data_IF_884027727943
#
_entry.id   IF_884027727943
#
_cell.length_a   1.000
_cell.length_b   1.000
_cell.length_c   1.000
_cell.angle_alpha   90.00
_cell.angle_beta   90.00
_cell.angle_gamma   90.00
#
_symmetry.space_group_name_H-M   'P 1'
#
loop_
_entity.id
_entity.type
_entity.pdbx_description
1 polymer ?
#
# COMPACT_ATOMS: atom_id res chain seq x y z
N UNK A 1 -66.30 25.72 -6.52
CA UNK A 1 -64.77 25.49 -5.94
C UNK A 1 -64.99 24.15 -6.30
N UNK A 2 -63.85 23.98 -7.30
CA UNK A 2 -62.96 22.49 -7.85
C UNK A 2 -61.94 22.46 -6.58
N UNK A 3 -61.54 21.75 -5.96
CA UNK A 3 -60.09 21.83 -5.61
C UNK A 3 -59.74 20.33 -6.43
N UNK A 4 -58.66 20.89 -7.02
CA UNK A 4 -57.49 20.49 -7.76
C UNK A 4 -56.72 19.43 -6.90
N UNK A 5 -56.84 17.87 -6.30
CA UNK A 5 -56.09 18.13 -5.28
C UNK A 5 -54.41 17.05 -5.97
N UNK A 6 -53.16 17.88 -5.85
CA UNK A 6 -51.91 17.57 -6.64
C UNK A 6 -51.51 16.82 -5.55
N UNK A 7 -51.43 15.61 -6.26
CA UNK A 7 -49.94 14.42 -5.71
C UNK A 7 -49.66 14.70 -5.67
N UNK A 8 -48.10 15.22 -4.72
CA UNK A 8 -46.66 15.05 -4.93
C UNK A 8 -46.15 13.52 -4.70
N UNK A 9 -45.59 13.28 -5.99
CA UNK A 9 -44.82 12.29 -5.90
C UNK A 9 -43.22 12.55 -5.62
N UNK A 10 -42.90 12.27 -4.21
CA UNK A 10 -42.47 12.54 -3.78
C UNK A 10 -40.59 10.66 -4.20
N UNK A 11 -40.44 11.32 -4.97
CA UNK A 11 -39.16 10.30 -5.91
C UNK A 11 -37.98 10.08 -4.61
N UNK A 12 -38.23 9.20 -4.21
CA UNK A 12 -37.05 8.68 -2.98
C UNK A 12 -36.00 8.21 -3.92
N UNK A 13 -34.74 8.99 -3.99
CA UNK A 13 -33.90 8.65 -4.96
C UNK A 13 -32.94 7.78 -3.40
N UNK A 14 -33.18 6.08 -3.83
CA UNK A 14 -32.08 5.65 -3.30
C UNK A 14 -30.65 5.43 -3.42
N UNK A 15 -30.35 6.50 -2.16
CA UNK A 15 -28.81 6.31 -2.27
C UNK A 15 -28.28 5.55 -2.15
N UNK A 16 -27.24 4.66 -4.11
CA UNK A 16 -26.33 3.70 -3.45
C UNK A 16 -25.38 4.02 -2.89
N UNK A 17 -24.72 3.15 -1.91
CA UNK A 17 -23.39 3.51 -1.33
C UNK A 17 -22.42 3.06 -2.32
N UNK A 18 -21.56 4.07 -2.40
CA UNK A 18 -19.63 4.15 -3.24
C UNK A 18 -19.43 2.79 -2.52
N UNK A 19 -19.42 2.43 -4.43
CA UNK A 19 -18.79 1.19 -4.60
C UNK A 19 -17.27 0.90 -3.70
N UNK A 20 -16.84 0.33 -3.10
CA UNK A 20 -15.44 -0.15 -2.79
C UNK A 20 -14.54 -0.13 -3.47
N UNK A 21 -13.20 -0.11 -3.84
CA UNK A 21 -11.89 0.09 -4.73
C UNK A 21 -12.20 -1.84 -4.66
N UNK A 22 -12.23 -2.62 -3.88
CA UNK A 22 -12.85 -4.24 -3.47
C UNK A 22 -12.79 -4.30 -2.45
N UNK A 23 -13.88 -5.57 -2.09
CA UNK A 23 -13.52 -6.12 -0.55
C UNK A 23 -12.69 -5.99 0.11
N UNK A 24 -12.85 -5.19 1.39
CA UNK A 24 -11.84 -4.96 2.32
C UNK A 24 -10.88 -3.87 1.86
N UNK A 25 -11.46 -3.42 0.83
CA UNK A 25 -10.34 -1.94 0.35
C UNK A 25 -11.12 -1.11 1.92
N UNK A 26 -10.39 -0.03 2.80
CA UNK A 26 -10.66 0.54 3.92
C UNK A 26 -9.60 2.35 3.63
N UNK A 27 -9.79 3.25 4.51
CA UNK A 27 -9.44 4.36 5.06
C UNK A 27 -9.76 4.90 3.62
N UNK A 28 -9.52 6.26 3.28
CA UNK A 28 -9.51 7.40 2.29
C UNK A 28 -9.82 7.33 1.17
N UNK A 29 -8.79 6.24 0.74
CA UNK A 29 -8.66 5.37 -0.84
C UNK A 29 -9.59 4.32 -1.36
N UNK A 30 -10.75 4.06 -0.56
CA UNK A 30 -11.00 2.81 -0.39
C UNK A 30 -12.25 2.80 -1.45
N UNK A 31 -12.69 4.13 -2.49
CA UNK A 31 -13.34 4.05 -3.48
C UNK A 31 -13.00 4.40 -4.68
N UNK A 32 -11.60 4.36 -4.55
CA UNK A 32 -10.88 4.25 -6.07
C UNK A 32 -11.65 3.51 -7.57
N UNK A 33 -11.64 3.87 -8.11
CA UNK A 33 -12.62 2.88 -9.30
C UNK A 33 -11.57 1.95 -9.99
N UNK A 34 -10.53 2.44 -9.93
CA UNK A 34 -9.35 1.79 -10.86
C UNK A 34 -9.72 1.83 -12.61
N UNK A 35 -9.38 0.64 -13.13
CA UNK A 35 -9.86 0.60 -14.64
C UNK A 35 -11.43 -0.22 -14.88
N UNK A 36 -12.05 0.14 -13.81
CA UNK A 36 -13.75 -0.83 -13.67
C UNK A 36 -14.45 0.46 -14.93
N UNK A 37 -14.82 -0.21 -15.88
CA UNK A 37 -15.41 -0.27 -17.60
C UNK A 37 -14.34 0.19 -18.50
N UNK A 38 -13.37 0.47 -18.26
CA UNK A 38 -12.44 0.50 -19.32
C UNK A 38 -11.99 -0.86 -20.10
N UNK A 39 -10.35 -0.66 -20.11
CA UNK A 39 -9.98 -2.18 -20.89
C UNK A 39 -9.09 -3.23 -20.18
N UNK A 40 -9.44 -4.23 -20.65
CA UNK A 40 -8.06 -5.65 -19.93
C UNK A 40 -6.98 -4.85 -20.53
N UNK A 41 -6.16 -5.32 -19.68
CA UNK A 41 -4.62 -5.46 -20.57
C UNK A 41 -3.76 -6.03 -20.10
N UNK A 42 -3.53 -7.21 -21.16
CA UNK A 42 -2.72 -8.26 -20.41
C UNK A 42 -1.07 -8.27 -20.57
N UNK A 43 -0.67 -8.10 -19.29
CA UNK A 43 0.87 -8.57 -19.29
C UNK A 43 1.71 -9.88 -19.72
N UNK A 44 1.98 -10.05 -20.60
CA UNK A 44 2.42 -11.49 -21.57
C UNK A 44 3.97 -11.35 -21.84
N UNK A 45 4.93 -10.29 -21.32
CA UNK A 45 6.08 -10.77 -21.02
C UNK A 45 6.79 -9.46 -20.16
N UNK A 46 8.20 -9.86 -20.09
CA UNK A 46 9.21 -9.41 -18.71
C UNK A 46 9.64 -8.40 -19.28
N UNK A 47 9.95 -8.05 -20.23
CA UNK A 47 10.24 -6.81 -21.11
C UNK A 47 10.16 -5.85 -20.48
N UNK A 48 10.95 -4.72 -20.31
CA UNK A 48 10.95 -2.99 -19.41
C UNK A 48 10.37 -2.69 -20.34
N UNK A 49 10.19 -2.77 -21.72
CA UNK A 49 9.21 -1.63 -23.15
C UNK A 49 8.65 -2.77 -23.69
N UNK A 50 7.58 -1.90 -24.85
CA UNK A 50 6.74 -2.31 -25.77
C UNK A 50 5.94 -3.11 -25.92
N UNK A 51 4.66 -3.53 -26.76
CA UNK A 51 3.30 -4.39 -26.60
C UNK A 51 3.54 -5.75 -25.50
N UNK A 52 2.48 -6.16 -24.58
CA UNK A 52 2.49 -6.90 -23.62
C UNK A 52 3.78 -6.68 -22.35
N UNK A 53 4.65 -5.85 -22.48
CA UNK A 53 5.48 -4.93 -21.16
C UNK A 53 4.62 -4.33 -19.93
N UNK A 54 4.55 -4.69 -18.50
CA UNK A 54 4.19 -3.91 -17.93
C UNK A 54 4.13 -2.28 -18.26
N UNK A 55 5.20 -1.90 -18.48
CA UNK A 55 5.33 0.11 -18.64
C UNK A 55 4.55 -0.15 -19.82
N UNK A 56 4.09 -0.29 -20.64
CA UNK A 56 3.08 -0.24 -21.90
C UNK A 56 1.65 -0.43 -21.15
N UNK A 57 1.34 -1.39 -20.24
CA UNK A 57 0.59 -1.79 -19.79
C UNK A 57 -0.43 -0.19 -18.97
N UNK A 58 0.57 -0.08 -17.93
CA UNK A 58 0.15 1.52 -17.17
C UNK A 58 1.02 2.80 -17.98
N UNK A 59 1.18 2.66 -18.78
CA UNK A 59 1.24 4.02 -19.92
C UNK A 59 -0.16 4.92 -20.25
N UNK A 60 -1.34 4.16 -20.30
CA UNK A 60 -2.67 4.58 -20.85
C UNK A 60 -3.26 4.23 -19.63
N UNK A 61 -4.67 5.33 -19.49
CA UNK A 61 -5.53 5.42 -18.46
C UNK A 61 -6.70 4.51 -18.81
N UNK A 62 -7.88 4.07 -17.76
CA UNK A 62 -8.98 3.45 -17.99
C UNK A 62 -8.69 1.70 -18.37
N UNK A 63 -7.43 1.00 -17.44
CA UNK A 63 -6.89 -0.58 -17.64
C UNK A 63 -7.21 -1.02 -16.43
N UNK A 64 -7.55 -2.68 -16.68
CA UNK A 64 -7.51 -3.32 -15.66
C UNK A 64 -6.22 -4.08 -15.96
N UNK A 65 -5.28 -4.11 -15.61
CA UNK A 65 -3.90 -4.57 -16.02
C UNK A 65 -3.75 -5.99 -15.16
N UNK A 66 -4.08 -7.39 -15.74
CA UNK A 66 -3.59 -8.37 -15.40
C UNK A 66 -2.60 -9.43 -16.22
N UNK A 67 -1.73 -10.43 -15.37
CA UNK A 67 -0.31 -10.81 -15.79
C UNK A 67 -0.65 -12.35 -16.78
N UNK A 68 -0.08 -12.87 -17.93
CA UNK A 68 0.11 -13.91 -18.13
C UNK A 68 1.11 -14.38 -18.14
N UNK A 69 2.36 -13.69 -17.09
CA UNK A 69 3.66 -13.89 -16.45
C UNK A 69 3.91 -13.60 -15.35
N UNK A 70 5.21 -14.41 -14.09
CA UNK A 70 5.37 -14.32 -13.23
C UNK A 70 6.75 -14.47 -13.24
N UNK A 71 7.90 -13.46 -12.45
CA UNK A 71 8.88 -13.41 -12.78
C UNK A 71 9.07 -11.54 -12.34
N UNK A 72 10.76 -11.49 -12.99
CA UNK A 72 10.90 -10.30 -12.52
C UNK A 72 11.53 -9.32 -13.73
N UNK A 73 10.47 -8.18 -14.10
CA UNK A 73 10.74 -7.16 -14.52
C UNK A 73 11.86 -5.99 -14.61
N UNK A 74 12.96 -6.16 -15.14
CA UNK A 74 13.86 -5.38 -15.13
C UNK A 74 13.72 -3.84 -15.46
N UNK A 75 13.58 -3.11 -14.94
CA UNK A 75 13.23 -1.24 -15.31
C UNK A 75 14.67 -0.79 -15.42
N UNK A 76 14.90 0.16 -16.67
CA UNK A 76 16.13 0.81 -16.52
C UNK A 76 15.66 2.58 -15.87
N UNK A 77 14.21 3.44 -16.52
CA UNK A 77 13.65 4.15 -16.15
C UNK A 77 12.79 3.90 -15.10
N UNK A 78 12.36 4.94 -14.76
CA UNK A 78 11.26 5.17 -13.53
C UNK A 78 9.82 4.31 -14.28
N UNK A 79 8.97 3.57 -13.87
CA UNK A 79 7.85 3.33 -14.58
C UNK A 79 6.86 4.67 -14.35
N UNK A 80 6.27 5.50 -15.34
CA UNK A 80 5.21 6.51 -14.93
C UNK A 80 3.15 5.57 -15.17
N UNK A 81 2.55 5.39 -14.45
CA UNK A 81 1.52 4.65 -13.89
C UNK A 81 0.22 5.76 -14.48
N UNK A 82 -0.16 5.78 -14.99
CA UNK A 82 -1.36 6.74 -15.54
C UNK A 82 -2.75 6.65 -14.89
N UNK A 83 -4.03 7.23 -14.67
CA UNK A 83 -4.62 7.36 -13.97
C UNK A 83 -5.75 6.08 -14.52
N UNK A 84 -7.02 5.61 -13.29
CA UNK A 84 -7.91 4.94 -13.74
C UNK A 84 -7.15 3.04 -14.32
N UNK A 85 -6.34 2.77 -13.10
CA UNK A 85 -5.94 1.86 -13.18
C UNK A 85 -5.84 1.08 -12.19
N UNK A 86 -6.30 -0.05 -12.85
CA UNK A 86 -5.87 -1.37 -11.40
C UNK A 86 -4.61 -2.17 -11.99
N UNK A 87 -4.05 -2.53 -11.26
CA UNK A 87 -2.80 -3.23 -11.56
C UNK A 87 -2.90 -4.59 -10.21
N UNK A 88 -3.27 -5.72 -10.87
CA UNK A 88 -3.86 -6.32 -9.87
C UNK A 88 -3.01 -7.91 -10.49
N UNK A 89 -1.92 -7.40 -9.50
CA UNK A 89 -0.90 -8.63 -9.33
C UNK A 89 -0.81 -9.66 -8.48
N UNK A 90 -2.41 -10.13 -8.23
CA UNK A 90 -2.60 -11.05 -7.74
C UNK A 90 -2.74 -12.55 -8.78
N UNK A 91 -2.92 -11.85 -10.30
CA UNK A 91 -3.11 -12.91 -10.99
C UNK A 91 -2.10 -13.35 -11.99
N UNK A 92 -0.99 -12.85 -11.41
CA UNK A 92 0.09 -13.51 -12.08
C UNK A 92 0.11 -14.56 -11.78
N UNK A 93 0.97 -15.58 -12.66
CA UNK A 93 1.22 -17.33 -12.33
C UNK A 93 2.63 -17.02 -11.36
N UNK A 94 2.55 -18.47 -10.99
CA UNK A 94 4.27 -18.99 -10.60
C UNK A 94 4.67 -18.05 -9.62
N UNK A 95 5.62 -17.19 -9.11
CA UNK A 95 6.14 -16.44 -8.01
C UNK A 95 5.72 -15.06 -7.96
N UNK A 96 4.80 -14.77 -8.80
CA UNK A 96 4.30 -13.57 -9.00
C UNK A 96 5.15 -12.35 -9.58
N UNK A 97 4.95 -11.46 -9.69
CA UNK A 97 5.71 -9.97 -10.28
C UNK A 97 6.41 -9.17 -9.28
N UNK A 98 8.05 -9.35 -9.86
CA UNK A 98 8.37 -8.42 -8.99
C UNK A 98 9.02 -7.42 -9.82
N UNK A 99 9.35 -5.90 -9.81
CA UNK A 99 9.75 -5.19 -10.51
C UNK A 99 10.48 -4.12 -9.87
N UNK A 100 12.10 -4.53 -10.69
CA UNK A 100 13.34 -4.14 -10.27
C UNK A 100 14.19 -2.94 -10.90
N UNK A 101 14.77 -2.13 -10.77
CA UNK A 101 16.20 -1.29 -11.13
C UNK A 101 15.92 0.20 -11.39
N UNK A 102 14.25 0.53 -10.84
CA UNK A 102 14.31 1.89 -10.73
C UNK A 102 12.98 2.06 -9.97
N UNK A 103 12.39 3.20 -9.73
CA UNK A 103 11.35 3.93 -9.24
C UNK A 103 9.89 3.65 -9.55
N UNK A 104 8.83 4.24 -9.34
CA UNK A 104 7.31 4.49 -9.57
C UNK A 104 6.85 5.95 -9.50
N UNK A 105 6.29 6.75 -10.75
CA UNK A 105 5.48 7.56 -10.74
C UNK A 105 3.80 7.21 -10.65
N UNK A 106 2.75 7.54 -9.64
CA UNK A 106 1.89 7.23 -9.47
C UNK A 106 1.55 9.23 -9.62
N UNK A 107 2.03 10.27 -10.09
CA UNK A 107 1.62 11.19 -10.01
C UNK A 107 0.72 11.70 -11.36
N UNK A 108 -0.13 12.22 -10.61
CA UNK A 108 -1.26 12.08 -11.46
C UNK A 108 -2.52 11.16 -12.21
N UNK A 109 -2.09 10.33 -11.13
CA UNK A 109 -2.55 9.05 -11.15
C UNK A 109 -4.14 8.40 -10.32
N UNK A 110 -4.98 9.51 -10.44
CA UNK A 110 -6.33 9.56 -10.01
C UNK A 110 -6.87 8.15 -10.26
N UNK A 111 -8.06 7.47 -9.20
CA UNK A 111 -8.45 6.47 -9.33
C UNK A 111 -7.64 5.42 -9.34
N UNK A 112 -6.84 5.03 -8.77
CA UNK A 112 -5.46 3.83 -8.80
C UNK A 112 -5.41 2.51 -7.90
N UNK A 113 -5.83 2.05 -8.42
CA UNK A 113 -5.49 0.44 -7.45
C UNK A 113 -4.35 -0.42 -7.79
N UNK A 114 -3.59 -0.37 -6.85
CA UNK A 114 -2.34 -1.85 -6.93
C UNK A 114 -1.90 -2.71 -5.82
N UNK A 115 -1.95 -3.92 -6.26
CA UNK A 115 -2.00 -5.28 -5.38
C UNK A 115 -1.30 -5.92 -5.22
N UNK A 116 -0.82 -6.98 -4.72
CA UNK A 116 -0.41 -8.50 -4.65
C UNK A 116 1.06 -8.34 -6.17
N UNK A 117 1.70 -6.59 -5.66
CA UNK A 117 2.91 -6.91 -6.63
C UNK A 117 4.22 -6.30 -5.65
N UNK A 118 5.41 -6.58 -6.52
CA UNK A 118 6.94 -5.98 -4.71
C UNK A 118 7.31 -5.45 -6.23
N UNK A 119 7.46 -3.72 -6.10
CA UNK A 119 8.48 -3.04 -6.58
C UNK A 119 9.61 -2.90 -5.44
N UNK A 120 10.95 -2.82 -6.56
CA UNK A 120 12.47 -2.64 -5.67
C UNK A 120 13.16 -1.47 -6.52
N UNK A 121 13.49 -0.48 -5.75
CA UNK A 121 13.91 -0.04 -6.47
C UNK A 121 15.97 -0.05 -7.05
N UNK A 122 16.40 -0.40 -5.95
CA UNK A 122 17.60 -1.34 -5.81
C UNK A 122 18.67 0.12 -5.70
N UNK A 123 20.26 -0.35 -5.81
CA UNK A 123 21.22 0.67 -5.98
C UNK A 123 21.49 0.86 -7.24
N UNK A 124 20.61 0.79 -8.33
CA UNK A 124 21.25 0.68 -9.93
C UNK A 124 19.99 2.13 -9.93
N UNK A 125 18.84 2.59 -9.12
CA UNK A 125 17.78 3.27 -9.15
C UNK A 125 18.10 5.03 -9.08
N UNK A 126 17.41 5.37 -9.83
CA UNK A 126 18.25 6.95 -9.77
C UNK A 126 18.06 7.42 -8.20
N UNK A 127 19.47 8.10 -8.43
CA UNK A 127 19.93 8.65 -7.45
C UNK A 127 18.66 9.80 -6.72
N UNK A 128 18.81 10.22 -5.48
CA UNK A 128 17.53 11.49 -4.37
C UNK A 128 16.26 11.31 -5.61
N UNK A 129 15.83 9.76 -6.08
CA UNK A 129 14.37 9.75 -6.53
C UNK A 129 13.76 8.39 -5.44
N UNK A 130 12.29 8.63 -5.34
CA UNK A 130 11.23 7.47 -4.36
C UNK A 130 11.19 6.46 -5.11
N UNK A 131 11.29 4.99 -4.26
CA UNK A 131 10.98 4.35 -5.19
C UNK A 131 9.27 4.25 -5.16
N UNK A 132 8.90 4.45 -4.42
CA UNK A 132 6.96 4.86 -5.34
C UNK A 132 7.09 6.21 -4.64
N UNK A 133 6.75 7.33 -5.83
CA UNK A 133 6.70 8.84 -5.28
C UNK A 133 5.14 9.23 -5.88
N UNK A 134 4.36 9.00 -5.29
CA UNK A 134 2.34 9.77 -5.40
C UNK A 134 2.11 11.35 -5.40
N UNK A 135 2.19 11.95 -6.58
CA UNK A 135 1.87 13.36 -6.46
C UNK A 135 0.49 13.95 -7.63
N UNK A 136 -0.21 14.80 -6.97
CA UNK A 136 -1.03 15.77 -7.57
C UNK A 136 -2.36 14.60 -7.83
N UNK A 137 -2.51 13.34 -6.88
CA UNK A 137 -3.17 12.51 -7.24
C UNK A 137 -4.77 12.31 -6.50
N UNK A 138 -5.53 11.78 -6.64
CA UNK A 138 -6.59 11.43 -6.12
C UNK A 138 -7.27 9.82 -5.62
N UNK A 139 -7.67 9.85 -4.95
CA UNK A 139 -8.47 8.37 -4.91
C UNK A 139 -7.51 6.99 -4.95
N UNK A 140 -6.87 7.19 -4.33
CA UNK A 140 -5.44 5.79 -4.71
C UNK A 140 -5.50 5.12 -3.52
N UNK A 141 -5.25 3.46 -3.90
CA UNK A 141 -5.62 2.59 -3.22
C UNK A 141 -4.05 1.73 -3.25
N UNK A 142 -3.04 1.26 -2.27
CA UNK A 142 -2.28 0.04 -2.76
C UNK A 142 -2.63 -0.60 -0.89
N UNK A 143 -2.60 -2.02 -1.77
CA UNK A 143 -2.81 -3.08 -0.44
C UNK A 143 -2.22 -4.72 -1.03
N UNK A 144 -1.37 -5.10 0.44
CA UNK A 144 -0.52 -5.97 -0.19
C UNK A 144 0.72 -5.88 -1.32
N UNK A 145 1.19 -4.43 -1.43
CA UNK A 145 1.99 -4.51 -1.79
C UNK A 145 3.49 -4.61 -1.10
N UNK A 146 4.89 -4.55 -1.79
CA UNK A 146 6.37 -4.81 -1.05
C UNK A 146 7.12 -3.73 -1.27
N UNK A 147 7.19 -3.24 -0.74
CA UNK A 147 8.50 -1.79 -1.53
C UNK A 147 9.79 -1.49 -0.52
N UNK A 148 10.97 -1.79 -1.49
CA UNK A 148 12.24 -1.37 -0.63
C UNK A 148 13.03 -0.75 -1.60
N UNK A 149 14.36 -0.35 -0.42
CA UNK A 149 15.55 -0.36 -1.68
C UNK A 149 15.09 1.19 -2.03
N UNK A 150 14.44 2.07 -1.51
CA UNK A 150 14.49 3.58 -1.56
C UNK A 150 16.04 4.29 -1.78
N UNK A 151 16.10 5.29 -2.72
CA UNK A 151 17.22 5.98 -2.76
C UNK A 151 17.03 7.64 -2.27
N UNK A 152 15.39 7.80 -2.15
CA UNK A 152 15.73 8.77 -1.44
C UNK A 152 14.69 7.90 0.10
N UNK A 153 13.46 8.62 -0.63
CA UNK A 153 12.42 7.56 0.64
C UNK A 153 12.10 6.36 -0.34
N UNK A 154 11.59 5.62 0.39
CA UNK A 154 11.12 4.33 -0.03
C UNK A 154 9.06 4.20 -0.68
N UNK A 155 8.48 5.14 0.03
CA UNK A 155 7.07 5.59 -0.36
C UNK A 155 7.07 6.81 0.11
N UNK A 156 7.06 7.91 -0.86
CA UNK A 156 6.41 9.09 -0.28
C UNK A 156 4.97 9.41 -1.36
N UNK A 157 4.36 10.73 -0.30
CA UNK A 157 2.85 11.25 -0.72
C UNK A 157 3.52 12.45 -0.51
N UNK A 158 3.56 13.40 -1.54
CA UNK A 158 3.61 14.68 -2.05
C UNK A 158 3.00 15.64 -2.65
N UNK A 159 2.55 17.01 -2.41
CA UNK A 159 2.00 17.65 -3.42
C UNK A 159 0.33 17.76 -3.01
N UNK A 160 -0.81 18.12 -4.32
CA UNK A 160 -1.99 18.04 -4.00
C UNK A 160 -2.90 17.12 -4.18
N UNK A 161 -2.56 15.85 -3.44
CA UNK A 161 -2.74 15.01 -3.05
C UNK A 161 -4.17 14.39 -2.26
N UNK A 162 -4.98 13.84 -2.87
CA UNK A 162 -6.66 13.64 -1.91
C UNK A 162 -6.89 11.91 -1.14
N UNK A 163 -7.48 11.61 -0.63
CA UNK A 163 -7.95 10.19 -0.27
C UNK A 163 -6.67 9.52 -0.66
N UNK A 164 -5.61 8.79 -0.37
CA UNK A 164 -4.63 8.00 -0.39
C UNK A 164 -4.93 6.31 0.94
N UNK A 165 -4.66 5.34 0.13
CA UNK A 165 -4.67 4.19 1.40
C UNK A 165 -3.47 3.69 0.93
N UNK A 166 -2.38 3.62 1.92
CA UNK A 166 -2.10 2.00 2.21
C UNK A 166 -2.14 1.07 3.11
N UNK A 167 -2.33 -0.36 2.52
CA UNK A 167 -2.81 -1.04 3.34
C UNK A 167 -1.73 -2.42 3.66
N UNK A 168 -1.47 -3.08 4.42
CA UNK A 168 -1.13 -4.66 4.90
C UNK A 168 0.24 -4.85 3.01
N UNK A 169 1.13 -3.31 3.79
CA UNK A 169 1.88 -3.20 2.50
C UNK A 169 3.56 -3.24 3.30
N UNK A 170 4.43 -3.32 2.83
CA UNK A 170 5.29 -3.51 3.26
C UNK A 170 6.64 -2.72 2.93
N UNK A 171 7.05 -1.58 3.53
CA UNK A 171 7.69 -0.43 3.16
C UNK A 171 9.41 -0.71 4.00
N UNK A 172 10.51 -0.92 3.40
CA UNK A 172 11.43 -1.87 3.91
C UNK A 172 12.81 -0.98 3.47
N UNK A 173 13.56 -1.35 3.89
CA UNK A 173 15.13 -1.26 3.82
C UNK A 173 15.60 0.28 2.57
N UNK A 174 14.91 0.98 2.64
CA UNK A 174 15.81 2.65 1.92
C UNK A 174 17.12 2.19 2.42
N UNK A 175 17.70 2.69 1.22
CA UNK A 175 19.09 2.31 1.19
C UNK A 175 20.33 3.55 1.99
N UNK A 176 21.15 3.30 2.61
CA UNK A 176 22.18 4.17 3.22
C UNK A 176 22.90 5.13 2.23
N UNK A 177 23.07 6.04 2.64
CA UNK A 177 22.89 7.80 2.92
C UNK A 177 21.85 8.62 2.16
N UNK A 178 20.84 7.70 2.36
CA UNK A 178 19.43 8.63 2.87
C UNK A 178 18.12 7.45 2.97
N UNK A 179 18.64 6.62 3.96
CA UNK A 179 17.81 5.73 4.21
C UNK A 179 16.16 5.81 4.90
N UNK A 180 15.40 5.86 4.39
CA UNK A 180 13.87 6.58 4.80
C UNK A 180 12.69 5.53 4.15
N UNK A 181 11.74 5.44 5.23
CA UNK A 181 10.66 4.85 4.95
C UNK A 181 9.82 5.87 4.20
N UNK A 182 9.04 6.71 4.24
CA UNK A 182 8.31 7.94 3.41
C UNK A 182 8.13 8.93 4.16
N UNK A 183 7.82 10.14 3.36
CA UNK A 183 7.35 11.49 3.80
C UNK A 183 5.58 11.38 3.12
N UNK A 184 4.30 11.89 4.02
CA UNK A 184 3.44 11.86 4.12
C UNK A 184 2.70 12.99 3.82
N UNK A 185 2.85 13.80 3.13
CA UNK A 185 2.79 15.41 2.97
C UNK A 185 1.61 15.29 2.01
N UNK A 186 0.50 15.48 2.90
CA UNK A 186 -1.28 16.57 2.58
C UNK A 186 -2.24 16.74 3.39
N UNK A 187 -2.96 17.97 2.97
CA UNK A 187 -4.22 17.83 3.75
C UNK A 187 -5.58 16.68 3.30
N UNK A 188 -5.36 16.34 1.78
CA UNK A 188 -6.15 15.40 1.30
C UNK A 188 -6.47 14.27 1.95
N UNK A 189 -5.59 13.80 3.41
CA UNK A 189 -5.84 12.54 3.67
C UNK A 189 -5.16 11.17 3.40
N UNK A 190 -4.75 10.32 4.21
CA UNK A 190 -3.78 9.34 3.69
C UNK A 190 -4.23 8.28 4.71
N UNK A 191 -4.65 7.37 5.05
CA UNK A 191 -4.29 5.87 5.90
C UNK A 191 -3.54 5.11 5.73
N UNK A 192 -3.07 5.09 6.73
CA UNK A 192 -1.98 3.67 6.32
C UNK A 192 -2.02 2.47 8.05
N UNK A 193 -2.62 1.27 7.23
CA UNK A 193 -3.45 0.43 7.67
C UNK A 193 -2.15 -1.01 7.96
N UNK A 194 -2.16 -1.43 8.95
CA UNK A 194 -1.60 -2.61 9.18
C UNK A 194 -0.19 -2.58 7.64
N UNK A 195 0.51 -1.91 8.09
CA UNK A 195 1.91 -1.64 7.08
C UNK A 195 2.93 -2.39 8.01
N UNK A 196 3.97 -2.82 7.36
CA UNK A 196 5.53 -3.34 7.82
C UNK A 196 6.15 -2.56 7.68
N UNK A 197 6.91 -1.25 8.50
CA UNK A 197 8.05 -0.54 8.09
C UNK A 197 9.25 -1.05 8.99
N UNK A 198 10.18 -1.49 8.09
CA UNK A 198 11.30 -2.38 8.55
C UNK A 198 12.72 -1.66 8.23
N UNK A 199 13.66 -1.48 8.87
CA UNK A 199 14.76 -1.34 8.65
C UNK A 199 14.86 -0.27 7.74
N UNK A 200 14.64 0.58 8.19
CA UNK A 200 14.76 2.42 7.33
C UNK A 200 15.17 2.95 9.04
N UNK A 201 15.95 4.14 8.37
CA UNK A 201 16.53 4.73 9.61
C UNK A 201 15.83 5.87 9.87
N UNK A 202 15.18 6.23 9.14
CA UNK A 202 13.96 7.52 9.56
C UNK A 202 13.05 7.50 8.76
N UNK A 203 11.74 8.61 9.04
CA UNK A 203 11.13 8.76 8.34
C UNK A 203 9.60 7.53 8.53
N UNK A 204 9.35 6.91 9.26
CA UNK A 204 8.80 5.69 9.09
C UNK A 204 7.11 5.35 10.13
N UNK A 205 6.15 6.70 9.23
CA UNK A 205 6.41 7.56 8.61
C UNK A 205 7.19 8.92 8.74
N UNK A 206 6.82 10.19 8.12
CA UNK A 206 7.50 11.42 8.75
C UNK A 206 6.26 11.78 7.99
N UNK A 207 5.27 12.78 8.75
CA UNK A 207 3.71 12.82 8.42
C UNK A 207 3.77 14.61 8.56
N UNK A 208 2.75 15.11 7.60
CA UNK A 208 2.49 16.37 7.75
C UNK A 208 0.89 16.76 7.12
N UNK A 209 0.33 17.56 7.37
CA UNK A 209 -1.57 17.41 7.07
C UNK A 209 -2.25 16.19 7.84
N UNK A 210 -2.98 15.48 6.71
CA UNK A 210 -4.22 14.77 7.76
C UNK A 210 -3.51 13.02 7.26
N UNK A 211 -3.75 12.56 8.47
CA UNK A 211 -3.22 11.48 8.48
C UNK A 211 -4.04 10.27 9.27
N UNK A 212 -4.00 8.95 9.51
CA UNK A 212 -4.50 8.26 9.58
C UNK A 212 -3.77 6.59 9.87
N UNK A 213 -3.12 6.66 11.13
CA UNK A 213 -2.17 5.48 10.89
C UNK A 213 -2.81 4.55 12.47
N UNK A 214 -2.90 3.41 11.67
CA UNK A 214 -3.82 2.76 12.45
C UNK A 214 -3.15 1.36 12.41
N UNK A 215 -3.00 0.28 13.51
CA UNK A 215 -3.09 -1.07 13.50
C UNK A 215 -1.16 -1.33 12.79
N UNK A 216 -0.47 -0.26 12.39
CA UNK A 216 0.83 -0.91 11.99
C UNK A 216 2.29 -1.22 12.83
N UNK A 217 2.55 -1.82 12.28
CA UNK A 217 4.22 -2.32 12.75
C UNK A 217 5.63 -1.38 12.66
N UNK A 218 5.76 -1.21 13.44
CA UNK A 218 7.22 -0.74 12.78
C UNK A 218 8.10 -1.13 13.45
N UNK A 219 9.18 -1.58 12.93
CA UNK A 219 10.71 -2.51 13.72
C UNK A 219 12.01 -2.18 12.68
N UNK A 220 12.58 -2.21 14.13
CA UNK A 220 14.08 -1.81 13.86
C UNK A 220 14.60 -0.50 12.77
N UNK A 221 13.71 0.96 13.08
CA UNK A 221 13.91 2.19 12.81
C UNK A 221 15.41 2.59 13.29
N UNK A 222 16.20 3.29 12.39
CA UNK A 222 17.82 4.00 13.10
C UNK A 222 17.23 5.44 13.76
N UNK A 223 18.34 5.92 13.63
CA UNK A 223 18.85 7.35 14.87
C UNK A 223 17.34 8.48 14.42
N UNK A 224 16.76 8.12 13.36
CA UNK A 224 15.24 9.17 13.21
C UNK A 224 14.12 8.92 13.51
N UNK A 225 13.88 8.18 14.11
CA UNK A 225 12.73 7.56 15.22
C UNK A 225 11.80 6.80 14.03
N UNK A 226 10.56 6.11 14.41
CA UNK A 226 9.68 5.06 14.49
C UNK A 226 8.59 6.08 13.39
N UNK A 227 8.54 7.05 13.50
CA UNK A 227 7.54 7.80 13.51
C UNK A 227 8.21 9.63 13.99
N UNK A 228 8.00 10.52 13.01
CA UNK A 228 7.88 11.61 12.53
C UNK A 228 6.97 12.31 12.73
N UNK A 229 6.72 13.33 13.88
CA UNK A 229 5.84 13.85 14.70
C UNK A 229 5.82 15.27 13.99
N UNK A 230 6.41 15.69 13.26
CA UNK A 230 6.23 17.19 13.50
C UNK A 230 7.99 17.58 12.57
N UNK A 231 8.53 18.18 12.66
CA UNK A 231 9.74 19.28 12.13
C UNK A 231 9.36 20.12 11.36
N UNK A 232 8.44 20.75 10.68
CA UNK A 232 7.87 21.71 10.60
C UNK A 232 7.01 22.83 11.27
N UNK A 233 6.25 23.99 10.95
CA UNK A 233 5.33 24.98 10.95
C UNK A 233 4.49 25.11 11.30
N UNK A 234 3.81 23.96 10.02
CA UNK A 234 2.53 23.27 9.54
C UNK A 234 1.58 23.03 10.05
N UNK A 235 0.47 22.67 10.36
CA UNK A 235 -0.37 21.94 11.32
C UNK A 235 -0.50 20.44 10.42
N UNK A 236 -0.85 19.45 11.20
CA UNK A 236 -0.68 18.72 10.88
C UNK A 236 -2.15 17.51 11.83
N UNK A 237 -2.59 16.81 11.62
CA UNK A 237 -3.86 16.04 12.28
C UNK A 237 -4.17 14.93 12.10
N UNK A 238 -3.43 13.78 13.43
CA UNK A 238 -3.38 12.15 12.79
C UNK A 238 -4.34 12.03 14.10
N UNK A 239 -4.56 11.14 13.86
CA UNK A 239 -5.33 9.94 14.33
C UNK A 239 -3.66 8.39 14.61
N UNK A 240 -3.67 8.36 15.05
CA UNK A 240 -2.33 7.21 16.04
C UNK A 240 -2.62 5.91 16.66
N UNK A 241 -3.46 4.86 15.98
CA UNK A 241 -4.20 4.14 17.38
C UNK A 241 -3.73 2.56 16.83
N UNK A 242 -3.55 1.70 18.20
CA UNK A 242 -3.50 0.24 18.01
C UNK A 242 -1.82 0.03 17.13
N UNK A 243 -0.72 0.69 17.08
CA UNK A 243 0.42 0.67 16.56
C UNK A 243 1.44 -0.01 17.37
N UNK A 244 2.39 -0.82 16.68
CA UNK A 244 3.25 -1.88 17.51
C UNK A 244 4.65 -1.38 17.44
N UNK A 245 5.56 -0.51 17.90
CA UNK A 245 6.55 -0.55 17.71
C UNK A 245 7.71 -1.67 18.40
N UNK A 246 8.62 -2.12 17.48
CA UNK A 246 9.55 -2.67 17.92
C UNK A 246 11.20 -2.30 17.68
N UNK A 247 11.90 -2.27 18.74
CA UNK A 247 13.54 -1.62 18.78
C UNK A 247 13.99 -3.17 18.07
N UNK A 248 14.98 -2.93 16.99
CA UNK A 248 16.20 -3.52 16.72
C UNK A 248 17.28 -3.38 17.03
N UNK A 249 18.06 -4.37 16.24
CA UNK A 249 19.69 -3.53 16.36
C UNK A 249 20.22 -2.12 15.94
N UNK A 250 19.47 -1.40 14.72
CA UNK A 250 19.51 -0.39 14.47
C UNK A 250 19.22 0.81 15.35
N UNK A 251 18.23 0.20 15.93
CA UNK A 251 17.54 1.61 16.99
C UNK A 251 18.36 1.98 17.95
N UNK A 252 18.03 3.43 18.05
CA UNK A 252 18.95 4.49 18.93
C UNK A 252 18.25 5.38 19.30
N UNK A 253 17.01 5.42 19.06
CA UNK A 253 16.09 6.52 19.55
C UNK A 253 15.08 6.35 19.62
N UNK A 254 14.06 7.22 20.46
CA UNK A 254 12.56 6.17 21.06
C UNK A 254 11.69 6.12 19.61
N UNK A 255 10.40 5.38 19.43
CA UNK A 255 9.93 5.71 18.37
C UNK A 255 9.39 6.78 18.24
N UNK A 256 8.88 7.78 19.22
CA UNK A 256 8.08 9.14 18.29
C UNK A 256 9.18 10.14 18.49
N UNK A 257 9.92 10.75 17.35
CA UNK A 257 10.76 11.60 17.38
C UNK A 257 10.00 13.12 16.42
N UNK A 258 10.63 14.48 17.57
CA UNK A 258 10.31 15.80 16.75
C UNK A 258 8.76 16.11 16.58
N UNK A 259 8.22 16.21 17.35
CA UNK A 259 6.90 16.57 17.63
C UNK A 259 7.32 18.07 18.10
N UNK A 260 6.18 18.66 18.24
CA UNK A 260 5.55 19.84 18.38
C UNK A 260 4.62 20.40 18.61
N UNK A 261 4.18 22.11 19.19
CA UNK A 261 2.81 22.19 19.01
C UNK A 261 1.92 22.16 17.99
N UNK A 262 2.42 21.99 16.39
CA UNK A 262 2.01 22.16 15.37
C UNK A 262 0.83 20.53 15.25
N UNK A 263 1.74 19.87 15.71
CA UNK A 263 1.22 18.19 15.79
C UNK A 263 -0.02 17.67 15.96
N UNK A 264 -1.15 18.13 16.00
CA UNK A 264 -2.00 17.77 16.93
C UNK A 264 -2.93 16.59 16.41
N UNK A 265 -2.67 15.24 17.60
CA UNK A 265 -2.72 14.10 17.05
C UNK A 265 -3.23 13.15 18.31
N UNK A 266 -4.47 12.77 18.20
CA UNK A 266 -5.09 11.85 18.59
C UNK A 266 -4.71 10.29 18.89
N UNK A 267 -4.23 9.56 20.08
CA UNK A 267 -2.97 8.99 20.41
C UNK A 267 -3.85 7.77 21.35
N UNK A 268 -3.76 6.45 20.86
CA UNK A 268 -4.31 5.17 21.91
C UNK A 268 -3.76 3.92 21.81
N UNK A 269 -3.66 3.33 22.85
CA UNK A 269 -3.40 1.78 22.60
C UNK A 269 -2.29 1.78 21.32
N UNK A 270 -1.23 2.39 21.75
CA UNK A 270 0.04 2.41 20.85
C UNK A 270 0.55 1.34 21.73
N UNK A 271 1.34 0.21 21.58
CA UNK A 271 2.81 -0.56 22.15
C UNK A 271 3.99 -0.57 21.76
N UNK A 272 4.93 -0.67 23.05
CA UNK A 272 6.41 -0.35 22.56
C UNK A 272 7.32 -1.25 23.28
N UNK A 273 7.91 -2.02 22.37
CA UNK A 273 8.97 -3.14 22.76
C UNK A 273 10.36 -2.62 22.42
N UNK A 274 10.88 -2.10 23.48
CA UNK A 274 12.47 -1.34 23.80
C UNK A 274 13.58 -2.37 24.03
N UNK A 275 12.90 -3.88 24.54
CA UNK A 275 14.55 -4.48 24.65
C UNK A 275 15.32 -5.62 24.56
N UNK A 276 14.53 -5.81 22.93
CA UNK A 276 15.52 -6.51 22.47
C UNK A 276 15.38 -8.06 22.68
N UNK A 277 15.04 -8.59 23.69
CA UNK A 277 15.07 -9.92 24.33
C UNK A 277 14.40 -10.95 23.00
N UNK A 278 14.12 -10.72 22.30
CA UNK A 278 13.59 -12.33 21.38
C UNK A 278 12.22 -12.28 21.66
N UNK A 279 10.96 -11.73 22.64
CA UNK A 279 9.88 -11.64 22.85
C UNK A 279 8.95 -11.11 22.26
N UNK A 280 7.91 -10.89 22.08
CA UNK A 280 7.31 -9.60 22.18
C UNK A 280 6.47 -9.28 23.33
N UNK A 281 7.08 -8.66 23.70
CA UNK A 281 6.68 -8.22 25.58
C UNK A 281 6.67 -6.97 25.87
N UNK A 282 6.61 -5.67 25.02
CA UNK A 282 6.63 -4.82 24.78
C UNK A 282 5.28 -4.13 25.66
N UNK A 283 5.27 -3.10 26.23
CA UNK A 283 4.15 -2.01 27.14
C UNK A 283 3.59 -1.01 26.17
N UNK A 284 2.27 -0.97 26.35
CA UNK A 284 1.08 0.29 26.41
C UNK A 284 2.40 1.69 26.55
N UNK A 285 2.82 2.22 25.27
CA UNK A 285 3.02 3.79 25.43
C UNK A 285 2.00 4.52 26.09
N UNK A 286 2.48 5.36 27.30
CA UNK A 286 2.05 6.50 28.01
C UNK A 286 1.34 8.03 26.83
N UNK A 287 0.20 8.30 27.28
CA UNK A 287 -0.29 9.47 26.41
C UNK A 287 -0.14 11.06 26.88
N UNK A 288 1.34 10.81 27.34
CA UNK A 288 2.21 11.62 27.42
C UNK A 288 3.28 12.55 26.81
N UNK A 289 3.63 13.87 26.20
CA UNK A 289 4.76 14.33 25.34
C UNK A 289 6.25 13.67 25.79
N UNK A 290 6.42 13.08 27.03
CA UNK A 290 7.45 11.87 26.89
C UNK A 290 7.74 10.62 25.91
N UNK A 291 6.51 10.47 25.41
CA UNK A 291 6.22 9.03 24.89
C UNK A 291 5.92 9.62 23.45
N UNK A 292 5.62 10.47 23.04
CA UNK A 292 5.42 11.31 21.70
C UNK A 292 6.07 12.59 20.96
N UNK A 293 7.09 13.10 22.12
CA UNK A 293 8.00 13.74 21.53
C UNK A 293 7.10 15.49 21.39
N UNK A 294 6.36 15.72 22.48
CA UNK A 294 6.21 17.00 22.57
C UNK A 294 5.25 17.42 21.80
N UNK A 295 3.98 16.55 21.17
CA UNK A 295 2.85 16.65 20.37
C UNK A 295 1.91 17.62 20.57
N UNK A 296 0.86 18.49 19.85
CA UNK A 296 -0.11 18.50 20.70
C UNK A 296 -1.33 17.69 20.72
N UNK A 297 -1.55 16.99 22.07
CA UNK A 297 -3.17 16.06 22.52
C UNK A 297 -4.16 16.53 22.14
N UNK A 298 -5.04 15.92 21.47
CA UNK A 298 -6.49 15.93 21.12
C UNK A 298 -7.28 15.04 21.99
N UNK A 299 -8.23 15.23 22.25
CA UNK A 299 -8.94 14.31 23.42
C UNK A 299 -9.80 13.53 22.48
N UNK A 300 -10.18 13.68 21.26
CA UNK A 300 -11.37 13.24 20.46
C UNK A 300 -10.76 12.24 19.55
N UNK A 301 -10.86 11.84 18.73
CA UNK A 301 -10.12 10.94 17.31
C UNK A 301 -10.85 11.97 16.29
N UNK A 302 -9.96 11.76 15.48
CA UNK A 302 -10.78 12.89 14.31
C UNK A 302 -11.57 11.70 13.31
N UNK A 303 -12.28 11.97 13.22
CA UNK A 303 -13.43 11.28 12.15
C UNK A 303 -13.06 11.04 11.02
N UNK A 304 -12.26 10.39 10.75
CA UNK A 304 -11.78 9.78 9.61
C UNK A 304 -11.71 8.31 8.82
N UNK A 305 -12.17 8.06 7.92
CA UNK A 305 -12.77 6.55 7.34
C UNK A 305 -11.98 5.37 8.54
N UNK A 306 -11.65 5.31 9.92
CA UNK A 306 -11.00 4.29 10.38
C UNK A 306 -10.87 2.85 9.98
N UNK A 307 -10.07 1.62 10.19
CA UNK A 307 -10.31 0.28 9.68
C UNK A 307 -11.18 -0.16 10.65
N UNK A 308 -11.08 -2.03 10.71
CA UNK A 308 -11.37 -2.38 11.86
C UNK A 308 -10.45 -2.67 12.70
N UNK A 309 -10.93 -2.07 13.61
CA UNK A 309 -9.92 -2.02 14.90
C UNK A 309 -9.46 -3.40 15.91
N UNK A 310 -7.96 -3.49 15.50
CA UNK A 310 -7.48 -4.51 16.30
C UNK A 310 -6.61 -4.50 17.55
N UNK A 311 -6.30 -5.21 18.55
CA UNK A 311 -4.70 -4.87 19.37
C UNK A 311 -3.50 -4.92 18.94
N UNK A 312 -2.67 -3.83 19.31
CA UNK A 312 -1.44 -4.24 18.75
C UNK A 312 -0.68 -5.55 18.68
N UNK A 313 -1.13 -6.37 19.89
CA UNK A 313 -0.47 -8.02 19.10
C UNK A 313 -1.40 -8.39 18.44
N UNK A 314 -2.57 -8.28 18.03
CA UNK A 314 -3.62 -9.02 16.87
C UNK A 314 -2.69 -8.00 15.61
N UNK A 315 -2.76 -6.94 15.74
CA UNK A 315 -2.32 -6.30 14.42
C UNK A 315 -0.66 -6.92 14.35
N UNK A 316 0.37 -7.06 14.76
CA UNK A 316 1.55 -8.13 14.89
C UNK A 316 1.06 -9.53 14.10
N UNK A 317 0.37 -10.29 14.17
CA UNK A 317 -0.35 -11.31 14.02
C UNK A 317 -0.69 -11.24 12.41
N UNK A 318 -1.23 -10.20 12.40
CA UNK A 318 -1.70 -10.47 11.07
C UNK A 318 -0.72 -9.41 10.25
N UNK A 319 -0.11 -8.69 10.52
CA UNK A 319 1.36 -8.12 9.87
C UNK A 319 1.57 -9.50 9.34
N UNK A 320 2.32 -10.08 10.69
CA UNK A 320 3.27 -10.85 10.10
C UNK A 320 2.57 -12.18 8.83
N UNK A 321 1.25 -12.73 9.27
CA UNK A 321 0.26 -13.61 8.29
C UNK A 321 0.61 -12.74 7.12
N UNK A 322 -0.02 -11.74 6.41
CA UNK A 322 -0.68 -11.46 5.91
C UNK A 322 0.26 -10.34 4.68
N UNK A 323 0.76 -9.49 5.50
CA UNK A 323 1.75 -7.82 5.13
C UNK A 323 2.27 -8.21 3.60
N UNK A 324 2.40 -7.66 2.90
CA UNK A 324 3.44 -7.18 1.56
C UNK A 324 2.90 -8.03 0.42
N UNK A 325 3.31 -8.39 -0.85
CA UNK A 325 3.09 -9.06 -1.64
C UNK A 325 2.79 -10.88 -1.48
N UNK A 326 1.99 -10.66 -0.64
CA UNK A 326 1.70 -12.36 0.65
C UNK A 326 1.28 -13.21 -0.18
N UNK A 327 1.17 -13.19 -1.09
CA UNK A 327 0.68 -13.91 -2.11
C UNK A 327 1.41 -14.89 -2.61
N UNK A 328 2.52 -13.97 -3.20
CA UNK A 328 3.91 -14.63 -3.64
C UNK A 328 5.46 -13.97 -2.71
N UNK A 329 5.29 -14.05 -1.72
CA UNK A 329 6.67 -13.84 -0.68
C UNK A 329 7.67 -14.31 -1.46
N UNK A 330 8.75 -13.43 -1.79
CA UNK A 330 9.41 -13.83 -2.17
C UNK A 330 10.77 -14.25 -0.79
N UNK A 331 12.05 -14.01 -1.29
CA UNK A 331 13.17 -14.73 -0.03
C UNK A 331 13.73 -13.27 0.27
N UNK A 332 13.45 -12.27 0.02
CA UNK A 332 13.59 -10.55 0.69
C UNK A 332 12.75 -10.67 1.55
N UNK A 333 11.42 -10.63 1.29
CA UNK A 333 9.97 -10.12 2.12
C UNK A 333 9.85 -11.52 3.28
N UNK A 334 10.33 -12.55 3.14
CA UNK A 334 10.16 -13.90 3.59
C UNK A 334 11.61 -13.42 4.87
N UNK A 335 12.91 -13.17 4.10
CA UNK A 335 13.73 -12.65 5.46
C UNK A 335 13.29 -11.10 6.33
N UNK A 336 12.62 -10.44 5.98
CA UNK A 336 12.27 -9.14 6.59
C UNK A 336 11.14 -9.82 7.60
N UNK A 337 10.49 -10.82 7.22
CA UNK A 337 9.53 -11.35 8.01
C UNK A 337 10.22 -11.88 8.97
N UNK A 338 10.76 -13.02 8.50
CA UNK A 338 11.69 -13.39 9.77
C UNK A 338 12.73 -12.44 10.96
N UNK A 339 13.06 -11.35 10.47
CA UNK A 339 13.72 -10.47 11.60
C UNK A 339 12.02 -10.03 12.25
N UNK A 340 11.41 -9.59 11.91
CA UNK A 340 10.24 -9.31 12.87
C UNK A 340 9.90 -10.56 13.56
N UNK A 341 9.86 -11.52 13.45
CA UNK A 341 9.69 -12.64 14.04
C UNK A 341 10.68 -12.99 15.27
N UNK A 342 12.01 -12.48 15.01
CA UNK A 342 13.13 -12.38 15.73
C UNK A 342 12.85 -11.24 17.01
N UNK A 343 11.81 -10.28 17.04
CA UNK A 343 11.73 -9.27 17.96
C UNK A 343 12.38 -9.04 18.69
N UNK A 344 12.91 -7.90 18.29
CA UNK A 344 14.21 -7.06 18.06
C UNK A 344 15.75 -7.57 18.46
N UNK A 345 15.88 -8.76 17.93
CA UNK A 345 17.43 -9.15 17.70
C UNK A 345 17.96 -9.58 16.54
N UNK A 346 17.08 -9.32 15.52
CA UNK A 346 17.71 -9.24 14.10
C UNK A 346 17.04 -8.23 13.45
N UNK A 347 17.91 -7.76 12.24
CA UNK A 347 17.47 -6.66 11.23
C UNK A 347 18.60 -5.95 10.90
N UNK A 348 18.81 -5.06 9.51
CA UNK A 348 19.78 -3.69 9.32
C UNK A 348 19.37 -3.25 8.37
N UNK A 349 19.64 -1.78 8.39
CA UNK A 349 20.15 -1.15 7.41
C UNK A 349 20.96 -1.81 6.19
N UNK A 350 20.46 -1.31 5.54
CA UNK A 350 21.29 -1.81 3.56
C UNK A 350 22.01 -0.78 3.29
N UNK A 351 23.59 -0.53 2.93
CA UNK A 351 23.53 0.41 1.73
C UNK A 351 23.68 -0.28 0.11
N UNK A 352 23.45 -1.64 -0.19
CA UNK A 352 23.44 -2.61 -1.16
C UNK A 352 22.29 -3.57 -1.29
N UNK A 353 21.64 -3.96 -1.98
CA UNK A 353 20.55 -4.78 -1.78
C UNK A 353 21.66 -6.59 -1.85
N UNK A 354 22.62 -6.21 -2.38
CA UNK A 354 23.39 -7.67 -2.43
C UNK A 354 23.48 -7.88 -0.92
N UNK A 355 23.57 -7.13 0.15
CA UNK A 355 23.71 -7.56 1.49
C UNK A 355 22.81 -8.31 1.78
N UNK A 356 21.87 -8.05 1.42
CA UNK A 356 20.42 -9.12 1.55
C UNK A 356 20.16 -9.87 0.24
N UNK A 357 20.63 -10.52 -0.59
CA UNK A 357 20.63 -11.46 -1.34
C UNK A 357 20.11 -11.24 -2.71
N UNK A 358 19.79 -9.33 -2.89
CA UNK A 358 19.65 -8.75 -4.25
C UNK A 358 17.96 -9.89 -4.52
N UNK A 359 17.49 -9.16 -5.90
CA UNK A 359 16.00 -9.81 -5.95
C UNK A 359 15.76 -11.45 -6.05
N UNK A 360 16.97 -11.69 -6.07
CA UNK A 360 17.16 -13.14 -6.23
C UNK A 360 16.14 -13.88 -7.56
N UNK A 361 16.01 -14.91 -7.78
CA UNK A 361 14.80 -15.89 -9.07
C UNK A 361 13.50 -15.59 -8.66
N UNK A 362 12.64 -15.04 -9.41
CA UNK A 362 11.10 -15.98 -9.19
C UNK A 362 11.02 -16.56 -10.45
N UNK A 363 10.07 -17.31 -9.83
CA UNK A 363 9.56 -18.76 -11.07
C UNK A 363 8.58 -17.96 -11.58
N UNK A 364 8.92 -18.20 -12.80
CA UNK A 364 7.44 -18.19 -13.89
C UNK A 364 6.91 -19.21 -13.69
N UNK A 365 5.39 -18.89 -14.24
CA UNK A 365 4.32 -19.90 -14.14
C UNK A 365 3.47 -19.87 -15.45
N UNK A 366 2.84 -21.29 -15.34
CA UNK A 366 1.97 -20.65 -17.10
C UNK A 366 0.40 -20.30 -16.67
N UNK A 367 0.08 -19.03 -17.60
CA UNK A 367 -0.80 -18.50 -17.11
C UNK A 367 -2.69 -19.80 -17.59
N UNK A 368 -3.39 -19.19 -16.72
CA UNK A 368 -4.62 -19.97 -17.21
C UNK A 368 -4.77 -20.21 -18.79
N UNK A 369 -5.63 -20.88 -19.05
CA UNK A 369 -6.13 -20.77 -20.62
C UNK A 369 -7.10 -19.70 -20.53
N UNK A 370 -7.23 -18.28 -21.48
CA UNK A 370 -7.99 -17.74 -21.13
C UNK A 370 -8.47 -17.23 -23.09
N UNK A 371 -9.57 -17.75 -23.92
CA UNK A 371 -9.50 -18.18 -24.90
C UNK A 371 -10.31 -16.88 -25.76
N UNK A 372 -10.90 -16.05 -25.14
CA UNK A 372 -11.33 -14.36 -25.55
C UNK A 372 -10.38 -13.49 -25.44
N UNK A 373 -9.10 -13.67 -24.92
CA UNK A 373 -9.05 -12.25 -23.87
C UNK A 373 -9.10 -11.31 -22.94
N UNK A 374 -10.35 -11.71 -22.01
CA UNK A 374 -10.71 -10.47 -21.13
C UNK A 374 -10.60 -10.65 -19.46
N UNK A 375 -8.96 -11.81 -19.57
CA UNK A 375 -8.29 -11.87 -18.53
C UNK A 375 -8.84 -12.63 -17.40
N UNK A 376 -10.18 -13.12 -17.89
CA UNK A 376 -10.71 -14.03 -17.18
C UNK A 376 -10.34 -15.54 -17.46
N UNK A 377 -10.02 -16.62 -16.74
CA UNK A 377 -9.41 -18.25 -17.51
C UNK A 377 -11.27 -18.96 -17.44
N UNK A 378 -10.96 -19.79 -18.93
CA UNK A 378 -12.20 -20.01 -18.97
C UNK A 378 -12.92 -21.12 -18.37
N UNK A 379 -11.80 -21.62 -17.53
CA UNK A 379 -12.68 -22.65 -16.33
C UNK A 379 -13.72 -21.85 -15.15
N UNK A 380 -12.99 -20.41 -14.69
CA UNK A 380 -13.76 -19.85 -14.07
C UNK A 380 -14.95 -19.16 -13.90
N UNK A 381 -14.64 -18.37 -16.04
CA UNK A 381 -16.19 -18.26 -16.39
C UNK A 381 -17.01 -19.00 -16.25
N UNK A 382 -16.82 -20.57 -17.20
CA UNK A 382 -17.72 -21.80 -17.06
C UNK A 382 -18.43 -22.15 -15.75
N UNK A 383 -17.30 -22.01 -15.07
CA UNK A 383 -17.98 -22.33 -13.48
C UNK A 383 -18.88 -21.16 -12.71
N UNK A 384 -18.83 -19.78 -13.04
CA UNK A 384 -19.68 -18.59 -12.70
C UNK A 384 -20.81 -18.30 -13.73
N UNK A 385 -21.06 -19.14 -14.98
CA UNK A 385 -22.06 -19.23 -15.80
C UNK A 385 -22.10 -18.01 -17.36
N UNK A 386 -20.20 -17.31 -17.11
CA UNK A 386 -20.03 -16.92 -18.33
C UNK A 386 -19.25 -17.64 -19.44
N UNK A 387 -19.12 -16.64 -20.42
CA UNK A 387 -18.87 -17.85 -22.14
C UNK A 387 -17.55 -17.20 -22.02
N UNK A 388 -16.76 -18.13 -22.30
CA UNK A 388 -15.07 -18.29 -21.90
C UNK A 388 -14.93 -17.57 -23.86
N UNK A 389 -15.78 -17.58 -24.60
CA UNK A 389 -15.96 -16.86 -26.15
C UNK A 389 -16.54 -15.49 -26.16
N UNK A 390 -16.40 -15.00 -25.20
CA UNK A 390 -17.35 -13.57 -25.13
C UNK A 390 -16.68 -12.42 -24.30
N UNK A 391 -15.30 -11.81 -25.24
CA UNK A 391 -14.36 -11.01 -24.06
C UNK A 391 -15.96 -9.89 -23.69
N UNK A 392 -16.94 -9.37 -24.00
CA UNK A 392 -17.58 -8.45 -24.27
C UNK A 392 -18.07 -8.69 -22.19
N UNK A 393 -18.36 -9.75 -21.88
CA UNK A 393 -18.93 -10.26 -20.29
C UNK A 393 -17.55 -10.31 -19.39
N UNK A 394 -16.81 -10.18 -19.54
CA UNK A 394 -15.55 -9.50 -18.56
C UNK A 394 -15.62 -8.70 -18.15
N UNK A 395 -15.94 -7.31 -18.74
CA UNK A 395 -16.53 -5.98 -17.95
C UNK A 395 -17.81 -5.78 -18.02
N UNK A 396 -18.49 -6.22 -17.96
CA UNK A 396 -19.87 -6.48 -17.50
C UNK A 396 -20.19 -6.24 -16.09
N UNK A 397 -20.72 -4.81 -15.24
CA UNK A 397 -20.76 -4.86 -14.09
C UNK A 397 -22.10 -6.22 -13.43
N UNK A 398 -21.36 -6.86 -12.74
CA UNK A 398 -22.57 -8.16 -11.77
C UNK A 398 -23.34 -6.78 -11.18
N UNK A 399 -24.30 -7.52 -10.48
CA UNK A 399 -25.13 -7.00 -9.44
C UNK A 399 -24.46 -6.49 -8.05
N UNK A 400 -23.15 -7.06 -7.76
CA UNK A 400 -22.30 -6.86 -6.50
C UNK A 400 -21.66 -5.23 -6.86
N UNK A 401 -21.73 -4.50 -8.11
CA UNK A 401 -21.07 -3.39 -8.28
C UNK A 401 -19.88 -3.93 -8.89
N UNK A 402 -19.37 -5.08 -9.17
CA UNK A 402 -17.92 -4.92 -9.42
C UNK A 402 -17.78 -5.82 -11.16
N UNK A 403 -17.36 -5.27 -12.18
CA UNK A 403 -16.98 -6.49 -13.46
C UNK A 403 -16.49 -7.57 -13.11
N UNK A 404 -17.03 -8.49 -14.19
CA UNK A 404 -16.93 -10.10 -13.62
C UNK A 404 -14.99 -9.98 -13.67
N UNK A 405 -14.39 -9.96 -14.44
CA UNK A 405 -13.00 -9.69 -14.24
C UNK A 405 -12.74 -9.16 -12.94
N UNK A 406 -13.04 -7.91 -12.26
CA UNK A 406 -12.78 -7.81 -10.73
C UNK A 406 -13.15 -8.81 -9.94
N UNK A 407 -14.56 -9.57 -10.07
CA UNK A 407 -15.30 -10.56 -9.07
C UNK A 407 -13.82 -11.95 -9.35
N UNK A 408 -13.24 -12.52 -10.70
CA UNK A 408 -12.57 -12.81 -10.47
C UNK A 408 -10.89 -12.95 -9.65
N UNK A 409 -10.72 -11.60 -9.96
CA UNK A 409 -9.33 -10.97 -9.10
C UNK A 409 -9.77 -10.85 -7.84
N UNK A 410 -11.12 -10.46 -7.38
CA UNK A 410 -11.05 -10.86 -5.91
C UNK A 410 -11.17 -12.05 -5.18
N UNK A 411 -11.52 -13.05 -6.00
CA UNK A 411 -11.67 -14.74 -5.96
C UNK A 411 -10.42 -15.46 -5.38
N UNK A 412 -9.17 -14.54 -5.94
CA UNK A 412 -8.08 -15.45 -5.85
C UNK A 412 -7.28 -15.06 -4.29
N UNK A 413 -8.04 -13.98 -3.49
CA UNK A 413 -7.27 -13.71 -2.06
C UNK A 413 -8.32 -14.07 -1.07
#
# INVERSE_FOLDING_TARGET
MKFSLLLALTASSVAQAAQLAFPGAEGFGRYAVGGRQGEVYKVTNLNDSGTGSLRDAVSKPNRIVVFDVGGVIKISERIVVSKNIYIAGQTAPGGGIVVYGNGWSLSNANDSIVRYITIRMGKGGTSGKDAIGVADGKNIIFDHVSVSWGRDETFSINGDVTNVTIQNTIIAQGLVSHSCGGLMQTDGGVSLFRNLYIDNKTRNPKVKGVNDFQNNVVYNWGGGGGYIAGDSQADSYANIINNYFISGPDTTVTAFTRGNSFFHAYVKDNFYDSNRNGKLDGAALCEKASCYSDIDFVKTPYNYPAPTALTPQAAVELVLKGVGNSLHRDTVDTALIDQVKSYGTKGGQISDEKEFGGVGEIANGAALKDSDGDGIPDEWETKNGLNPNDASDGMKVASNGYANLENYVNSLV
#
